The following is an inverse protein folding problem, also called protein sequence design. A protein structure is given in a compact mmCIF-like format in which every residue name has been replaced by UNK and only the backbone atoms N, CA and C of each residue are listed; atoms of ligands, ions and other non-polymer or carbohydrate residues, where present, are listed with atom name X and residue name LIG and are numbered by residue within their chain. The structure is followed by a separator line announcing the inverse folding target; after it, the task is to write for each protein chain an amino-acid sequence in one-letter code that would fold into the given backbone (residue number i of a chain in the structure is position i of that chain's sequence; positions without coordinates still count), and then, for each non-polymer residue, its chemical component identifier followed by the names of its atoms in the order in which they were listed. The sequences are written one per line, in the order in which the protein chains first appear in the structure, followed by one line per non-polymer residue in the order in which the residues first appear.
data_IF_410713519703
#
_entry.id   IF_410713519703
#
_cell.length_a   1.000
_cell.length_b   1.000
_cell.length_c   1.000
_cell.angle_alpha   90.00
_cell.angle_beta   90.00
_cell.angle_gamma   90.00
#
_symmetry.space_group_name_H-M   'P 1'
#
loop_
_entity.id
_entity.type
_entity.pdbx_description
1 polymer ?
#
# COMPACT_ATOMS: atom_id res chain seq x y z
N UNK A 1 -40.03 37.18 -48.13
CA UNK A 1 -39.66 37.27 -46.68
C UNK A 1 -39.69 36.06 -45.60
N UNK A 2 -38.07 35.27 -45.69
CA UNK A 2 -37.89 34.20 -45.07
C UNK A 2 -36.91 34.70 -44.20
N UNK A 3 -37.60 34.09 -42.68
CA UNK A 3 -36.96 33.95 -41.21
C UNK A 3 -35.50 32.62 -41.61
N UNK A 4 -34.44 32.98 -41.47
CA UNK A 4 -33.68 31.77 -41.43
C UNK A 4 -33.44 31.67 -39.65
N UNK A 5 -33.85 30.44 -39.28
CA UNK A 5 -33.52 29.83 -37.63
C UNK A 5 -32.09 29.59 -37.72
N UNK A 6 -31.27 30.21 -36.79
CA UNK A 6 -30.10 29.90 -36.54
C UNK A 6 -30.16 28.88 -35.36
N UNK A 7 -29.85 27.32 -35.77
CA UNK A 7 -29.25 26.35 -34.28
C UNK A 7 -28.67 27.01 -33.72
N UNK A 8 -28.80 26.88 -31.69
CA UNK A 8 -27.64 26.95 -30.84
C UNK A 8 -27.70 25.90 -30.79
N UNK A 9 -25.76 25.21 -31.16
CA UNK A 9 -25.67 24.17 -30.56
C UNK A 9 -24.55 23.86 -29.79
N UNK A 10 -24.21 23.43 -28.56
CA UNK A 10 -23.60 22.76 -27.59
C UNK A 10 -22.21 23.26 -27.17
N UNK A 11 -22.58 23.84 -25.93
CA UNK A 11 -21.41 23.97 -25.17
C UNK A 11 -21.76 23.17 -23.77
N UNK A 12 -21.78 22.02 -23.74
CA UNK A 12 -22.07 20.77 -22.26
C UNK A 12 -20.73 20.13 -22.59
N UNK A 13 -19.68 20.02 -22.89
CA UNK A 13 -18.73 19.15 -23.06
C UNK A 13 -17.12 19.62 -22.20
N UNK A 14 -17.44 20.41 -21.64
CA UNK A 14 -16.01 20.80 -21.12
C UNK A 14 -16.17 20.90 -19.55
N UNK A 15 -17.37 21.32 -19.10
CA UNK A 15 -17.20 20.70 -17.14
C UNK A 15 -16.76 19.29 -17.16
N UNK A 16 -17.13 18.15 -17.32
CA UNK A 16 -16.61 17.11 -16.85
C UNK A 16 -15.26 16.76 -16.82
N UNK A 17 -14.32 17.57 -17.69
CA UNK A 17 -12.59 17.11 -17.90
C UNK A 17 -12.28 18.09 -16.54
N UNK A 18 -12.46 19.78 -16.61
CA UNK A 18 -12.13 20.26 -15.46
C UNK A 18 -12.09 19.99 -13.91
N UNK A 19 -13.39 18.77 -13.18
CA UNK A 19 -13.58 18.41 -12.44
C UNK A 19 -12.57 17.07 -12.14
N UNK A 20 -12.23 15.90 -13.25
CA UNK A 20 -11.70 14.91 -12.85
C UNK A 20 -10.25 15.35 -12.43
N UNK A 21 -9.51 16.02 -12.85
CA UNK A 21 -7.83 16.75 -13.23
C UNK A 21 -7.93 17.28 -11.25
N UNK A 22 -8.73 18.12 -10.60
CA UNK A 22 -9.08 18.34 -9.27
C UNK A 22 -9.02 17.68 -8.15
N UNK A 23 -10.08 16.33 -9.11
CA UNK A 23 -10.40 15.30 -7.94
C UNK A 23 -8.81 14.95 -7.68
N UNK A 24 -7.62 14.09 -8.72
CA UNK A 24 -6.61 13.66 -8.41
C UNK A 24 -5.98 14.49 -8.03
N UNK A 25 -5.71 16.12 -8.11
CA UNK A 25 -5.22 16.71 -7.51
C UNK A 25 -5.56 16.77 -5.59
N UNK A 26 -6.62 16.65 -5.07
CA UNK A 26 -6.81 15.80 -3.74
C UNK A 26 -6.39 14.46 -3.65
N UNK A 27 -6.40 13.81 -4.18
CA UNK A 27 -5.81 12.33 -3.84
C UNK A 27 -4.49 12.51 -3.66
N UNK A 28 -3.37 13.66 -4.24
CA UNK A 28 -2.16 13.78 -4.72
C UNK A 28 -1.97 14.31 -3.14
N UNK A 29 -2.88 15.30 -2.73
CA UNK A 29 -2.82 16.36 -1.50
C UNK A 29 -2.77 15.34 -0.61
N UNK A 30 -3.50 14.39 -0.80
CA UNK A 30 -3.97 13.54 0.41
C UNK A 30 -3.01 12.22 0.65
N UNK A 31 -2.06 12.16 -0.12
CA UNK A 31 -0.80 11.27 -0.28
C UNK A 31 0.72 11.94 0.46
N UNK A 32 0.46 13.10 0.40
CA UNK A 32 1.11 14.25 1.18
C UNK A 32 1.15 14.30 2.20
N UNK A 33 -0.41 14.91 2.70
CA UNK A 33 -1.01 15.03 4.37
C UNK A 33 -0.72 13.76 4.78
N UNK A 34 -1.05 12.42 4.51
CA UNK A 34 -0.80 11.03 5.10
C UNK A 34 0.36 11.00 5.99
N UNK A 35 1.53 11.71 5.15
CA UNK A 35 3.15 11.41 5.89
C UNK A 35 3.46 12.92 6.32
N UNK A 36 2.95 13.76 6.15
CA UNK A 36 3.65 15.33 6.76
C UNK A 36 2.89 15.98 7.62
N UNK A 37 1.54 15.41 7.62
CA UNK A 37 0.45 16.36 8.84
C UNK A 37 0.99 16.27 10.16
N UNK A 38 1.55 17.25 10.90
CA UNK A 38 1.64 16.48 12.73
C UNK A 38 -0.09 16.09 13.12
N UNK A 39 0.44 15.08 13.97
CA UNK A 39 -0.57 14.63 14.30
C UNK A 39 -0.31 13.99 15.92
N UNK A 40 -1.70 13.92 16.30
CA UNK A 40 -2.44 13.09 17.31
C UNK A 40 -3.10 12.22 17.12
N UNK A 41 -3.08 10.82 17.73
CA UNK A 41 -4.30 10.21 17.36
C UNK A 41 -4.48 8.94 17.85
N UNK A 42 -5.56 8.20 17.71
CA UNK A 42 -6.31 6.77 17.95
C UNK A 42 -6.73 6.47 16.65
N UNK A 43 -5.93 5.10 15.97
CA UNK A 43 -7.18 4.67 15.29
C UNK A 43 -7.21 3.39 15.23
N UNK A 44 -8.41 2.54 14.56
CA UNK A 44 -8.57 1.12 14.11
C UNK A 44 -8.21 0.22 13.58
N UNK A 45 -7.87 -0.60 13.03
CA UNK A 45 -7.24 -1.38 11.79
C UNK A 45 -8.20 -2.83 11.95
N UNK A 46 -9.31 -2.68 11.27
CA UNK A 46 -9.86 -4.06 11.12
C UNK A 46 -9.12 -4.67 9.33
N UNK A 47 -9.18 -6.53 9.89
CA UNK A 47 -8.64 -7.07 8.80
C UNK A 47 -9.31 -8.69 9.07
N UNK A 48 -9.80 -9.14 8.34
CA UNK A 48 -10.06 -10.96 8.41
C UNK A 48 -10.73 -11.15 9.76
N UNK A 49 -11.11 -10.73 10.07
CA UNK A 49 -12.35 -10.18 11.44
C UNK A 49 -11.61 -10.28 12.86
N UNK A 50 -10.22 -9.68 13.09
CA UNK A 50 -9.67 -8.91 13.66
C UNK A 50 -9.92 -7.46 13.62
N UNK A 51 -9.49 -7.65 14.77
CA UNK A 51 -9.59 -5.91 15.28
C UNK A 51 -8.82 -5.07 16.22
N UNK A 52 -7.40 -4.11 15.31
CA UNK A 52 -6.53 -4.21 16.70
C UNK A 52 -6.61 -2.53 16.29
N UNK A 53 -6.13 -1.91 17.70
CA UNK A 53 -5.83 -0.05 18.30
C UNK A 53 -4.56 -0.04 17.93
N UNK A 54 -4.68 1.09 17.65
CA UNK A 54 -3.07 1.50 17.45
C UNK A 54 -2.73 2.99 17.81
N UNK A 55 -2.03 4.00 18.72
CA UNK A 55 -1.78 5.13 19.02
C UNK A 55 -1.09 5.73 17.88
N UNK A 56 -0.94 6.89 17.40
CA UNK A 56 -0.01 7.56 16.32
C UNK A 56 0.29 8.61 16.93
N UNK A 57 1.28 9.02 16.74
CA UNK A 57 1.92 10.25 17.30
C UNK A 57 3.24 11.03 15.70
N UNK A 58 2.86 12.35 15.42
CA UNK A 58 3.73 12.38 13.93
C UNK A 58 4.58 14.21 14.48
N UNK A 59 5.32 14.34 14.48
CA UNK A 59 5.95 15.63 14.72
C UNK A 59 7.13 16.13 13.73
N UNK A 60 7.49 17.21 13.37
CA UNK A 60 8.51 17.96 13.27
C UNK A 60 7.96 18.00 11.31
N UNK A 61 9.34 18.83 10.54
CA UNK A 61 9.07 19.04 9.22
C UNK A 61 9.72 18.56 8.27
N UNK A 62 9.50 18.38 6.74
CA UNK A 62 10.41 18.18 6.20
C UNK A 62 11.71 16.92 6.55
N UNK A 63 12.90 16.81 6.52
CA UNK A 63 13.46 16.07 7.02
C UNK A 63 12.87 15.52 8.21
N UNK A 64 12.98 16.37 9.05
CA UNK A 64 12.47 16.19 10.40
C UNK A 64 11.40 15.48 11.34
N UNK A 65 10.58 14.92 10.33
CA UNK A 65 9.54 14.15 10.55
C UNK A 65 9.87 12.84 11.40
N UNK A 66 9.30 12.76 12.34
CA UNK A 66 9.18 11.68 13.17
C UNK A 66 8.23 11.63 13.35
N UNK A 67 7.53 9.82 13.64
CA UNK A 67 6.37 9.04 13.63
C UNK A 67 6.35 8.24 14.60
N UNK A 68 5.79 7.62 15.47
CA UNK A 68 5.42 6.71 16.06
C UNK A 68 4.01 5.82 16.05
N UNK A 69 3.94 4.64 16.28
CA UNK A 69 2.79 3.78 16.13
C UNK A 69 3.12 3.06 17.35
N UNK A 70 2.20 2.89 18.45
CA UNK A 70 2.42 1.70 19.85
C UNK A 70 1.05 1.14 19.63
N UNK A 71 1.17 -0.30 19.41
CA UNK A 71 -0.25 -1.05 19.38
C UNK A 71 -0.60 -0.76 21.52
N UNK A 72 -2.28 -0.52 21.48
CA UNK A 72 -2.83 -0.51 22.63
C UNK A 72 -3.45 -2.08 22.67
N UNK A 73 -3.86 -3.03 21.63
CA UNK A 73 -4.06 -4.23 22.10
C UNK A 73 -3.22 -4.99 21.39
N UNK A 74 -3.57 -6.33 21.64
CA UNK A 74 -2.79 -7.71 20.94
C UNK A 74 -1.49 -7.94 21.44
N UNK A 75 -0.37 -8.11 20.59
CA UNK A 75 1.29 -8.06 21.40
C UNK A 75 1.76 -6.70 20.73
N UNK A 76 2.21 -6.35 21.92
CA UNK A 76 3.13 -5.22 22.30
C UNK A 76 4.04 -4.39 21.34
N UNK A 77 3.67 -3.74 20.54
CA UNK A 77 4.33 -3.43 19.37
C UNK A 77 4.75 -1.71 19.37
N UNK A 78 5.74 -1.29 18.81
CA UNK A 78 5.93 0.06 18.43
C UNK A 78 6.74 0.20 17.13
N UNK A 79 6.02 0.99 16.14
CA UNK A 79 7.08 0.98 14.71
C UNK A 79 6.77 2.62 14.75
N UNK A 80 8.13 2.98 14.51
CA UNK A 80 8.73 4.26 14.79
C UNK A 80 9.89 4.23 12.99
N UNK A 81 9.41 5.39 12.41
CA UNK A 81 9.54 6.44 11.00
C UNK A 81 10.64 7.63 11.63
N UNK A 82 12.32 7.47 10.81
CA UNK A 82 12.64 8.45 11.09
C UNK A 82 13.38 9.19 10.00
N UNK A 83 12.38 10.08 8.82
CA UNK A 83 12.88 9.98 7.38
C UNK A 83 12.77 8.82 6.55
N UNK A 84 13.29 8.47 6.07
CA UNK A 84 13.15 6.73 5.34
C UNK A 84 13.50 5.70 6.30
N UNK A 85 13.88 5.98 7.17
CA UNK A 85 13.90 4.74 8.06
C UNK A 85 13.13 4.37 9.01
N UNK A 86 12.72 2.81 9.22
CA UNK A 86 11.77 2.17 9.71
C UNK A 86 12.10 0.99 10.45
N UNK A 87 11.84 1.83 11.72
CA UNK A 87 12.39 0.63 12.92
C UNK A 87 11.25 -0.07 13.95
N UNK A 88 10.79 -1.54 14.04
CA UNK A 88 10.29 -1.90 14.56
C UNK A 88 10.72 -1.97 15.79
N UNK A 89 10.08 -2.36 16.85
CA UNK A 89 9.96 -2.40 18.32
C UNK A 89 9.41 -3.41 18.93
N UNK A 90 9.96 -4.61 19.65
CA UNK A 90 9.06 -5.62 20.59
C UNK A 90 9.45 -5.72 21.87
N UNK A 91 9.14 -6.12 22.70
CA UNK A 91 9.92 -6.97 24.23
C UNK A 91 10.17 -8.15 23.99
N UNK A 92 9.72 -9.22 23.10
CA UNK A 92 9.94 -10.45 22.31
C UNK A 92 10.04 -10.13 20.95
N UNK A 93 10.60 -11.66 20.37
CA UNK A 93 10.66 -11.99 19.08
C UNK A 93 9.24 -12.32 18.16
N UNK A 94 8.36 -12.56 18.52
CA UNK A 94 7.03 -13.25 18.32
C UNK A 94 6.44 -11.61 18.10
N UNK A 95 6.03 -10.94 19.15
CA UNK A 95 5.64 -9.52 19.01
C UNK A 95 6.44 -8.14 17.92
N UNK A 96 7.71 -8.83 17.64
CA UNK A 96 8.83 -8.28 16.79
C UNK A 96 8.47 -8.87 15.41
N UNK A 97 7.94 -10.13 15.27
CA UNK A 97 7.37 -10.41 14.28
C UNK A 97 6.08 -9.60 13.42
N UNK A 98 5.27 -9.56 14.59
CA UNK A 98 3.83 -8.74 14.64
C UNK A 98 4.34 -7.40 13.77
N UNK A 99 4.72 -6.77 14.75
CA UNK A 99 5.84 -5.98 14.17
C UNK A 99 5.78 -5.20 12.84
N UNK A 100 6.67 -6.27 12.59
CA UNK A 100 7.19 -6.03 11.15
C UNK A 100 5.83 -6.75 9.97
N UNK A 101 5.09 -7.14 10.53
CA UNK A 101 3.78 -7.36 9.04
C UNK A 101 2.82 -6.01 9.43
N UNK A 102 2.90 -5.78 10.11
CA UNK A 102 2.11 -4.41 10.75
C UNK A 102 2.76 -3.40 9.61
N UNK A 103 4.28 -3.20 9.85
CA UNK A 103 4.85 -2.42 9.41
C UNK A 103 4.84 -2.17 7.98
N UNK A 104 4.09 -2.87 7.34
CA UNK A 104 4.07 -3.33 5.53
C UNK A 104 2.68 -2.34 5.29
N UNK A 105 1.89 -2.33 6.13
CA UNK A 105 0.63 -1.04 5.54
C UNK A 105 0.68 0.62 7.06
N UNK A 106 1.18 1.48 6.66
CA UNK A 106 1.38 2.40 7.76
C UNK A 106 0.25 3.29 7.40
N UNK A 107 -0.74 3.25 7.75
CA UNK A 107 -2.37 3.91 7.87
C UNK A 107 -1.60 5.63 8.51
N UNK A 108 -2.05 6.84 8.34
CA UNK A 108 -2.72 7.24 7.10
C UNK A 108 -2.04 7.00 5.66
N UNK A 109 -0.56 6.82 5.59
CA UNK A 109 0.08 6.67 4.59
C UNK A 109 -0.06 5.65 4.06
N UNK A 110 -1.48 5.42 3.39
CA UNK A 110 -1.50 4.12 2.30
C UNK A 110 -1.27 4.44 0.82
N UNK A 111 -1.53 5.57 0.59
CA UNK A 111 -1.00 6.33 -1.00
C UNK A 111 0.45 6.18 -0.86
N UNK A 112 0.64 5.64 -2.07
CA UNK A 112 2.73 6.45 -2.46
C UNK A 112 2.70 7.62 -2.54
N UNK A 113 4.43 7.89 -2.41
CA UNK A 113 4.76 9.34 -2.88
C UNK A 113 4.44 9.93 -4.03
N UNK A 114 4.22 8.88 -5.26
CA UNK A 114 4.04 9.35 -6.43
C UNK A 114 2.80 8.67 -7.02
N UNK A 115 1.67 9.23 -7.53
CA UNK A 115 0.57 8.76 -8.16
C UNK A 115 0.52 8.59 -8.98
N UNK A 116 1.30 9.57 -10.08
CA UNK A 116 0.93 9.59 -11.29
C UNK A 116 0.39 8.69 -11.86
N UNK A 117 0.97 7.46 -11.91
CA UNK A 117 0.92 6.24 -12.92
C UNK A 117 -0.70 5.45 -12.06
N UNK A 118 -1.18 5.91 -10.89
CA UNK A 118 -2.38 5.41 -10.55
C UNK A 118 -3.27 5.44 -11.54
N UNK A 119 -3.47 6.39 -12.39
CA UNK A 119 -4.92 6.86 -13.15
C UNK A 119 -4.79 6.04 -14.67
N UNK A 120 -3.67 5.57 -14.62
CA UNK A 120 -3.51 4.34 -15.75
C UNK A 120 -4.40 3.04 -15.41
N UNK A 121 -4.19 2.83 -14.28
CA UNK A 121 -4.74 0.98 -13.95
C UNK A 121 -6.10 1.83 -12.87
N UNK A 122 -6.38 2.85 -12.27
CA UNK A 122 -7.73 3.19 -11.78
C UNK A 122 -8.13 4.12 -12.25
N UNK A 123 -9.87 4.61 -12.18
CA UNK A 123 -10.92 5.75 -12.27
C UNK A 123 -10.68 6.07 -10.58
N UNK A 124 -11.14 7.94 -10.43
CA UNK A 124 -11.54 7.84 -9.21
C UNK A 124 -12.67 8.65 -9.34
N UNK A 125 -13.90 8.84 -8.42
CA UNK A 125 -14.62 9.27 -8.52
C UNK A 125 -14.86 9.60 -6.96
N UNK A 126 -15.41 10.80 -7.01
CA UNK A 126 -16.50 11.35 -5.65
C UNK A 126 -17.89 10.35 -5.30
N UNK A 127 -17.46 10.10 -3.89
CA UNK A 127 -18.56 8.73 -3.85
C UNK A 127 -19.33 9.52 -2.17
N UNK A 128 -19.67 10.67 -2.01
CA UNK A 128 -20.22 11.18 -0.79
C UNK A 128 -19.11 11.64 0.07
N UNK A 129 -20.34 11.75 0.88
CA UNK A 129 -19.73 12.15 2.83
C UNK A 129 -19.53 11.45 3.71
N UNK A 130 -19.44 11.90 4.36
CA UNK A 130 -19.06 10.92 5.64
C UNK A 130 -18.21 11.93 7.17
N UNK A 131 -18.17 11.37 8.30
CA UNK A 131 -18.30 12.14 9.54
C UNK A 131 -16.92 11.25 10.37
N UNK A 132 -15.66 11.21 10.19
CA UNK A 132 -14.90 10.37 11.08
C UNK A 132 -14.25 11.17 11.92
N UNK A 133 -14.05 10.20 13.55
CA UNK A 133 -13.76 11.41 15.00
C UNK A 133 -13.96 12.70 14.73
N UNK A 134 -15.58 12.82 14.83
CA UNK A 134 -15.89 14.25 14.89
C UNK A 134 -15.23 15.49 13.64
N UNK A 135 -15.01 14.72 12.55
CA UNK A 135 -14.40 15.28 11.22
C UNK A 135 -15.46 15.15 9.99
N UNK A 136 -15.83 16.15 9.23
CA UNK A 136 -16.48 15.70 7.95
C UNK A 136 -15.40 15.75 6.85
N UNK A 137 -15.53 14.94 6.31
CA UNK A 137 -14.18 14.02 5.01
C UNK A 137 -15.38 13.59 3.82
N UNK A 138 -14.75 13.72 2.63
CA UNK A 138 -15.24 13.66 1.23
C UNK A 138 -14.70 12.13 0.83
N UNK A 139 -15.74 11.21 0.44
CA UNK A 139 -15.14 9.74 -0.03
C UNK A 139 -14.44 10.11 -1.53
N UNK A 140 -13.62 9.61 -1.70
CA UNK A 140 -12.90 9.70 -2.82
C UNK A 140 -12.24 7.67 -3.03
N UNK A 141 -12.76 7.56 -4.26
CA UNK A 141 -13.44 5.85 -4.28
C UNK A 141 -12.19 6.02 -5.72
N UNK A 142 -10.83 4.89 -5.40
CA UNK A 142 -9.82 5.25 -6.37
C UNK A 142 -10.58 3.42 -7.10
N UNK A 143 -11.14 3.15 -7.97
CA UNK A 143 -11.98 2.31 -8.69
C UNK A 143 -11.15 1.60 -9.80
N UNK A 144 -10.67 0.06 -9.64
CA UNK A 144 -9.58 -0.51 -10.76
C UNK A 144 -10.55 -0.62 -11.95
N UNK A 145 -9.69 0.14 -13.43
CA UNK A 145 -10.61 -0.42 -14.83
C UNK A 145 -10.86 -1.79 -14.87
N UNK A 146 -9.54 -3.05 -14.52
CA UNK A 146 -10.21 -4.02 -14.33
C UNK A 146 -11.03 -5.03 -12.93
N UNK A 147 -10.88 -6.25 -13.43
CA UNK A 147 -11.35 -6.93 -11.91
C UNK A 147 -10.34 -7.53 -11.37
N UNK A 148 -8.76 -7.27 -11.80
CA UNK A 148 -7.75 -7.64 -11.03
C UNK A 148 -7.11 -7.13 -9.54
N UNK A 149 -8.08 -6.23 -8.97
CA UNK A 149 -7.18 -5.32 -8.00
C UNK A 149 -8.88 -4.97 -6.93
N UNK A 150 -8.61 -5.01 -6.00
CA UNK A 150 -9.03 -3.85 -4.93
C UNK A 150 -9.38 -2.97 -4.92
N UNK A 151 -10.88 -2.47 -4.87
CA UNK A 151 -11.43 -0.59 -4.89
C UNK A 151 -10.58 -0.08 -3.59
N UNK A 152 -9.99 1.28 -3.48
CA UNK A 152 -9.48 1.76 -3.01
C UNK A 152 -10.01 2.91 -2.47
N UNK A 153 -11.16 3.18 -0.86
CA UNK A 153 -12.08 4.18 -0.76
C UNK A 153 -11.12 5.07 0.44
N UNK A 154 -10.97 6.29 0.19
CA UNK A 154 -10.18 7.30 0.85
C UNK A 154 -11.80 8.32 1.47
N UNK A 155 -11.76 8.55 2.94
CA UNK A 155 -12.32 9.80 3.51
C UNK A 155 -11.60 10.57 3.59
N UNK A 156 -11.39 11.78 3.03
CA UNK A 156 -10.26 12.63 2.94
C UNK A 156 -10.85 14.19 3.74
N UNK A 157 -10.75 14.43 4.33
CA UNK A 157 -11.19 15.78 5.30
C UNK A 157 -10.37 16.69 4.68
N UNK A 158 -11.38 18.23 3.98
CA UNK A 158 -11.29 19.09 3.14
C UNK A 158 -10.14 20.03 3.40
N UNK A 159 -9.72 20.02 4.71
CA UNK A 159 -9.28 21.24 4.83
C UNK A 159 -7.55 20.78 5.11
N UNK A 160 -6.81 19.72 5.70
CA UNK A 160 -5.67 19.05 6.07
C UNK A 160 -5.71 18.45 4.79
N UNK A 161 -6.75 18.00 3.72
CA UNK A 161 -6.62 16.77 3.30
C UNK A 161 -6.10 15.45 3.47
N UNK A 162 -6.19 15.24 5.05
CA UNK A 162 -5.96 14.01 5.57
C UNK A 162 -6.61 13.25 5.46
N UNK A 163 -6.15 11.76 5.09
CA UNK A 163 -7.57 10.92 4.87
C UNK A 163 -7.58 9.94 6.57
N UNK A 164 -9.25 10.06 6.74
CA UNK A 164 -9.40 9.89 8.25
C UNK A 164 -10.00 8.94 8.18
N UNK A 165 -10.31 7.82 7.28
CA UNK A 165 -10.99 6.42 7.44
C UNK A 165 -9.99 5.69 5.53
N UNK A 166 -9.65 4.61 5.44
CA UNK A 166 -9.43 3.81 4.51
C UNK A 166 -9.75 2.36 4.58
N UNK A 167 -10.68 2.27 3.61
CA UNK A 167 -11.42 0.81 2.77
C UNK A 167 -10.49 0.10 1.93
N UNK A 168 -10.19 -0.84 1.81
CA UNK A 168 -10.22 -1.82 0.76
C UNK A 168 -11.05 -2.94 0.54
N UNK A 169 -11.83 -2.89 -0.34
CA UNK A 169 -13.03 -3.60 -0.61
C UNK A 169 -12.68 -4.38 -1.88
N UNK A 170 -13.42 -5.98 -1.80
CA UNK A 170 -13.45 -6.28 -2.99
C UNK A 170 -14.38 -6.75 -4.04
N UNK A 171 -14.43 -7.23 -4.97
CA UNK A 171 -15.59 -7.32 -6.13
C UNK A 171 -16.53 -7.19 -5.51
N UNK A 172 -17.60 -7.87 -4.64
CA UNK A 172 -18.19 -7.89 -3.80
C UNK A 172 -18.86 -6.98 -2.55
N UNK A 173 -18.23 -6.26 -2.90
CA UNK A 173 -18.21 -4.62 -1.95
C UNK A 173 -18.08 -5.06 -0.35
N UNK A 174 -17.53 -6.03 -0.24
CA UNK A 174 -16.98 -6.71 1.55
C UNK A 174 -15.81 -5.85 1.44
N UNK A 175 -15.33 -5.27 2.76
CA UNK A 175 -14.03 -4.54 3.29
C UNK A 175 -13.18 -5.62 3.90
N UNK A 176 -12.18 -6.03 3.17
CA UNK A 176 -11.09 -6.86 3.23
C UNK A 176 -9.89 -6.20 4.74
N UNK A 177 -9.87 -4.93 4.50
CA UNK A 177 -9.05 -4.29 5.47
C UNK A 177 -9.73 -2.48 5.68
N UNK A 178 -9.99 -2.37 6.54
CA UNK A 178 -10.17 -0.82 6.74
C UNK A 178 -9.34 -0.08 8.11
N UNK A 179 -9.22 1.20 7.83
CA UNK A 179 -8.60 1.93 8.73
C UNK A 179 -9.80 2.89 9.25
N UNK A 180 -9.07 3.39 10.51
CA UNK A 180 -10.98 4.25 10.93
C UNK A 180 -10.21 5.22 11.91
N UNK A 181 -9.65 6.44 11.85
CA UNK A 181 -9.17 7.10 13.71
C UNK A 181 -10.53 7.41 14.19
N UNK A 182 -10.18 6.93 15.61
CA UNK A 182 -11.74 7.51 16.63
C UNK A 182 -11.26 8.40 16.97
N UNK A 183 -10.20 9.24 17.46
CA UNK A 183 -9.57 10.45 17.92
C UNK A 183 -8.61 10.88 17.03
N UNK A 184 -8.97 12.24 16.70
CA UNK A 184 -7.22 13.15 16.09
C UNK A 184 -7.49 14.31 16.93
N UNK A 185 -6.16 14.65 16.61
CA UNK A 185 -5.65 16.22 16.94
C UNK A 185 -4.52 16.53 15.99
N UNK A 186 -4.76 17.45 14.53
CA UNK A 186 -3.78 17.55 14.18
C UNK A 186 -2.76 18.41 14.42
N UNK A 187 -2.16 18.23 15.60
CA UNK A 187 -0.95 18.93 15.95
C UNK A 187 -0.33 17.74 16.49
N UNK A 188 0.99 17.63 16.43
CA UNK A 188 2.24 17.07 16.87
C UNK A 188 2.11 16.77 17.96
N UNK A 189 2.39 16.28 18.82
CA UNK A 189 3.46 15.79 20.42
C UNK A 189 4.38 17.01 20.53
N UNK A 190 3.80 17.70 22.27
CA UNK A 190 4.61 19.06 22.85
C UNK A 190 6.08 18.42 22.95
N UNK A 191 5.96 17.07 23.38
CA UNK A 191 7.32 16.62 24.30
C UNK A 191 7.78 15.97 23.14
N UNK A 192 9.26 15.43 22.84
CA UNK A 192 9.18 14.95 21.89
C UNK A 192 10.20 13.50 22.38
N UNK A 193 10.02 13.79 24.06
CA UNK A 193 9.84 12.15 24.44
C UNK A 193 8.80 11.06 24.08
N UNK A 194 7.89 11.97 23.55
CA UNK A 194 6.94 10.46 22.89
C UNK A 194 7.37 9.82 21.34
N UNK A 195 8.54 10.35 21.20
CA UNK A 195 8.94 9.49 19.88
C UNK A 195 9.86 8.30 20.28
N UNK A 196 10.63 8.04 21.91
CA UNK A 196 11.40 6.97 22.18
C UNK A 196 10.96 5.58 22.33
N UNK A 197 11.56 4.74 21.66
CA UNK A 197 10.89 3.43 21.56
C UNK A 197 10.95 3.08 23.40
N UNK A 198 10.21 1.87 24.55
CA UNK A 198 9.94 1.42 25.12
C UNK A 198 10.44 0.26 25.07
N UNK A 199 10.35 -0.30 24.11
CA UNK A 199 10.78 -1.78 24.15
C UNK A 199 12.94 -1.54 23.53
N UNK A 200 13.98 -2.55 24.15
CA UNK A 200 14.71 -2.50 23.34
C UNK A 200 15.39 -3.79 22.12
N UNK A 201 14.20 -4.79 22.42
CA UNK A 201 14.36 -5.40 20.57
C UNK A 201 14.05 -4.73 19.56
N UNK A 202 14.99 -4.82 18.22
CA UNK A 202 14.34 -4.09 17.14
C UNK A 202 14.59 -4.71 16.10
N UNK A 203 14.16 -4.25 15.00
CA UNK A 203 14.70 -4.49 13.35
C UNK A 203 14.71 -3.37 12.58
N UNK A 204 15.33 -3.22 11.92
CA UNK A 204 15.32 -1.99 10.99
C UNK A 204 15.13 -2.35 9.97
N UNK A 205 13.73 -1.99 9.65
CA UNK A 205 13.48 -2.04 7.95
C UNK A 205 13.89 -0.56 7.16
N UNK A 206 14.62 -0.96 5.69
CA UNK A 206 14.97 0.56 5.16
C UNK A 206 13.48 0.25 4.37
N UNK A 207 13.37 1.55 4.09
CA UNK A 207 11.83 1.65 3.62
C UNK A 207 12.22 1.20 1.83
N UNK A 208 11.26 -0.25 1.28
CA UNK A 208 11.93 -0.31 0.35
C UNK A 208 11.06 0.99 -1.00
N UNK A 209 10.68 2.00 -0.45
CA UNK A 209 10.02 3.15 -1.34
C UNK A 209 11.76 4.05 -1.27
N UNK A 210 12.85 3.43 -1.37
CA UNK A 210 14.13 4.70 -1.83
C UNK A 210 14.04 3.97 -3.42
N UNK A 211 13.86 4.98 -4.14
CA UNK A 211 14.17 4.91 -5.39
C UNK A 211 15.73 4.03 -5.70
N UNK A 212 16.03 3.14 -5.32
CA UNK A 212 17.36 2.47 -5.91
C UNK A 212 17.06 1.41 -6.94
N UNK A 213 16.30 1.75 -8.29
CA UNK A 213 16.38 0.81 -9.36
C UNK A 213 17.76 0.21 -9.22
N UNK A 214 18.05 -0.68 -8.23
CA UNK A 214 19.07 -2.00 -8.68
C UNK A 214 18.51 -2.79 -9.28
N UNK A 215 18.91 -2.57 -10.37
CA UNK A 215 18.95 -3.55 -11.55
C UNK A 215 20.59 -4.58 -11.35
N UNK A 216 20.36 -5.70 -10.72
CA UNK A 216 21.35 -6.50 -10.82
C UNK A 216 21.72 -6.86 -12.19
N UNK A 217 22.88 -7.19 -12.90
CA UNK A 217 22.86 -7.45 -13.78
C UNK A 217 22.96 -9.06 -14.27
N UNK A 218 22.41 -9.75 -13.39
CA UNK A 218 22.18 -11.13 -13.07
C UNK A 218 20.75 -11.64 -12.92
N UNK A 219 20.05 -10.16 -13.01
CA UNK A 219 18.74 -10.68 -12.98
C UNK A 219 18.08 -11.17 -13.84
N UNK A 220 16.82 -11.95 -13.50
CA UNK A 220 15.89 -12.61 -14.74
C UNK A 220 15.21 -11.39 -15.54
N UNK A 221 16.20 -12.05 -17.07
CA UNK A 221 15.78 -10.97 -17.89
C UNK A 221 14.07 -10.53 -18.54
N UNK A 222 13.44 -11.42 -18.26
CA UNK A 222 11.57 -10.73 -18.86
C UNK A 222 10.81 -11.65 -17.61
N UNK A 223 10.31 -11.17 -17.30
CA UNK A 223 8.62 -11.60 -16.40
C UNK A 223 7.52 -10.98 -17.41
N UNK A 224 7.00 -11.82 -17.56
CA UNK A 224 5.56 -11.50 -18.43
C UNK A 224 4.28 -12.60 -17.86
N UNK A 225 3.16 -11.56 -18.81
CA UNK A 225 2.23 -12.11 -17.93
C UNK A 225 1.69 -11.51 -16.50
N UNK A 226 2.46 -9.83 -16.60
CA UNK A 226 1.88 -8.99 -15.41
C UNK A 226 0.45 -8.42 -15.81
N UNK A 227 -0.80 -8.08 -15.02
CA UNK A 227 -1.51 -7.15 -15.23
C UNK A 227 -0.98 -5.63 -16.11
N UNK A 228 -1.53 -5.14 -16.68
CA UNK A 228 -1.38 -3.71 -17.36
C UNK A 228 -1.25 -2.68 -16.47
N UNK A 229 -0.31 -1.82 -16.54
CA UNK A 229 0.10 -1.28 -15.40
C UNK A 229 1.26 -1.07 -14.52
N UNK A 230 1.78 -2.34 -14.56
CA UNK A 230 2.69 -2.99 -13.63
C UNK A 230 4.00 -2.81 -14.46
N UNK A 231 4.70 -2.10 -13.17
CA UNK A 231 6.40 -2.04 -13.74
C UNK A 231 7.61 -2.48 -12.96
N UNK A 232 8.58 -2.89 -13.41
CA UNK A 232 9.69 -3.61 -12.88
C UNK A 232 10.28 -2.62 -12.02
N UNK A 233 10.36 -2.79 -10.65
CA UNK A 233 10.95 -1.22 -9.97
C UNK A 233 12.24 -1.81 -9.24
N UNK A 234 12.55 -2.89 -9.36
CA UNK A 234 13.52 -3.22 -8.39
C UNK A 234 13.64 -4.95 -8.96
N UNK A 235 15.39 -5.55 -8.95
CA UNK A 235 15.08 -6.82 -9.49
C UNK A 235 16.38 -7.80 -8.46
N UNK A 236 17.07 -7.95 -7.21
CA UNK A 236 17.95 -8.25 -6.73
C UNK A 236 18.08 -10.23 -6.67
N UNK A 237 19.11 -10.40 -6.48
CA UNK A 237 19.70 -12.35 -6.28
C UNK A 237 20.13 -12.08 -4.94
N UNK A 238 19.82 -12.99 -4.28
CA UNK A 238 20.22 -13.15 -2.86
C UNK A 238 20.91 -14.68 -2.32
N UNK A 239 21.85 -15.21 -1.60
CA UNK A 239 21.66 -16.05 -1.14
C UNK A 239 21.25 -16.81 -0.16
N UNK A 240 20.68 -17.74 0.36
CA UNK A 240 20.33 -18.23 1.63
C UNK A 240 20.92 -18.08 2.61
N UNK A 241 20.72 -17.73 3.90
CA UNK A 241 21.75 -18.11 4.87
C UNK A 241 21.90 -19.03 5.31
N UNK A 242 23.66 -19.95 5.32
CA UNK A 242 24.04 -20.89 5.48
C UNK A 242 23.58 -22.26 4.11
N UNK A 243 23.40 -21.64 3.23
CA UNK A 243 22.97 -22.59 1.68
C UNK A 243 23.47 -21.69 0.64
N UNK A 244 24.65 -21.39 0.80
CA UNK A 244 25.69 -20.74 -0.36
C UNK A 244 25.04 -20.80 -2.19
N UNK A 245 24.74 -22.20 -1.57
CA UNK A 245 24.43 -22.47 -3.54
C UNK A 245 22.60 -22.52 -4.00
N UNK A 246 22.29 -22.14 -2.78
CA UNK A 246 20.60 -21.70 -2.94
C UNK A 246 20.43 -19.72 -3.39
N UNK A 247 20.17 -19.54 -4.38
CA UNK A 247 20.12 -18.44 -4.90
C UNK A 247 18.32 -18.05 -5.14
N UNK A 248 17.55 -17.38 -4.29
CA UNK A 248 16.50 -16.81 -4.08
C UNK A 248 16.72 -15.43 -5.14
N UNK A 249 16.28 -15.46 -6.10
CA UNK A 249 15.50 -13.91 -7.21
C UNK A 249 14.38 -13.54 -6.90
N UNK A 250 14.62 -12.39 -6.68
CA UNK A 250 13.22 -11.68 -5.87
C UNK A 250 13.33 -10.24 -6.66
N UNK A 251 11.93 -9.79 -7.24
CA UNK A 251 11.81 -9.28 -8.14
C UNK A 251 10.53 -8.36 -7.53
N UNK A 252 10.03 -6.68 -7.89
CA UNK A 252 9.33 -5.88 -7.06
C UNK A 252 8.78 -5.27 -8.55
N UNK A 253 7.39 -5.46 -8.47
CA UNK A 253 6.66 -4.58 -9.15
C UNK A 253 6.09 -4.16 -8.90
N UNK A 254 5.56 -2.65 -9.59
CA UNK A 254 4.24 -1.90 -8.80
C UNK A 254 3.40 -1.33 -9.90
N UNK A 255 1.85 -1.01 -9.88
CA UNK A 255 1.48 -0.02 -10.81
C UNK A 255 1.27 1.40 -10.30
N UNK A 256 1.62 1.78 -9.45
CA UNK A 256 1.84 2.38 -8.70
C UNK A 256 0.75 3.08 -7.40
N UNK A 257 0.06 2.11 -7.07
CA UNK A 257 -0.82 1.70 -5.69
C UNK A 257 -0.17 0.40 -4.99
N UNK A 258 -0.59 -0.46 -5.96
CA UNK A 258 0.05 -2.23 -5.53
C UNK A 258 1.47 -2.11 -5.60
N UNK A 259 1.66 -2.90 -4.66
CA UNK A 259 3.09 -3.53 -4.86
C UNK A 259 3.29 -5.12 -5.04
N UNK A 260 3.64 -5.83 -5.78
CA UNK A 260 3.79 -7.10 -5.81
C UNK A 260 5.46 -7.67 -5.62
N UNK A 261 5.44 -8.83 -4.77
CA UNK A 261 7.08 -9.24 -4.76
C UNK A 261 7.24 -10.55 -5.49
N UNK A 262 7.86 -10.99 -6.15
CA UNK A 262 8.08 -12.11 -6.93
C UNK A 262 9.45 -12.71 -6.56
N UNK A 263 9.24 -13.82 -5.86
CA UNK A 263 10.23 -14.80 -5.70
C UNK A 263 10.17 -15.93 -6.55
N UNK A 264 11.93 -16.03 -7.01
CA UNK A 264 11.82 -17.61 -7.82
C UNK A 264 13.31 -17.77 -7.06
N UNK A 265 12.89 -19.51 -6.27
CA UNK A 265 13.93 -20.66 -6.08
C UNK A 265 14.13 -21.18 -6.53
N UNK A 266 14.94 -22.50 -6.34
CA UNK A 266 15.18 -23.45 -6.86
C UNK A 266 14.34 -24.81 -6.08
N UNK A 267 13.39 -25.64 -6.34
CA UNK A 267 12.68 -26.37 -6.33
C UNK A 267 13.06 -27.53 -5.29
N UNK A 268 12.94 -27.83 -4.18
CA UNK A 268 13.41 -28.47 -3.24
C UNK A 268 12.24 -29.39 -2.48
N UNK A 269 11.25 -29.32 -2.75
CA UNK A 269 10.00 -29.97 -1.53
C UNK A 269 9.13 -30.01 -2.92
N UNK A 270 8.18 -30.81 -2.91
CA UNK A 270 7.15 -31.38 -4.09
C UNK A 270 5.64 -30.42 -3.55
N UNK A 271 5.73 -28.83 -3.21
CA UNK A 271 4.88 -28.20 -2.94
C UNK A 271 3.85 -27.78 -4.18
N UNK A 272 2.77 -28.01 -3.71
CA UNK A 272 1.52 -27.66 -4.56
C UNK A 272 1.35 -26.39 -4.68
N UNK A 273 0.24 -25.97 -5.91
CA UNK A 273 -0.39 -24.69 -6.02
C UNK A 273 -0.98 -24.33 -5.01
N UNK A 274 -1.18 -23.43 -4.63
CA UNK A 274 -1.76 -22.70 -3.34
C UNK A 274 -1.84 -21.41 -3.42
N UNK A 275 -2.88 -21.00 -2.70
CA UNK A 275 -3.05 -19.12 -2.28
C UNK A 275 -3.13 -18.89 -1.06
N UNK A 276 -3.20 -17.91 -0.11
CA UNK A 276 -2.81 -18.06 1.19
C UNK A 276 -3.39 -16.13 1.42
N UNK A 277 -4.34 -15.56 2.30
CA UNK A 277 -4.13 -14.54 2.67
C UNK A 277 -3.14 -14.47 3.70
N UNK A 278 -2.82 -13.81 3.85
CA UNK A 278 -1.47 -13.38 4.95
C UNK A 278 -2.39 -12.26 5.49
N UNK A 279 -2.24 -11.55 5.44
CA UNK A 279 -2.46 -9.93 6.66
C UNK A 279 -3.28 -8.98 5.36
N UNK A 280 -4.49 -8.73 6.22
CA UNK A 280 -5.75 -7.83 5.54
C UNK A 280 -5.84 -7.82 3.78
N UNK A 281 -5.01 -7.37 3.08
CA UNK A 281 -5.28 -6.75 1.60
C UNK A 281 -4.17 -7.68 1.05
N UNK A 282 -2.94 -8.29 2.11
CA UNK A 282 -2.41 -8.91 1.09
C UNK A 282 -2.38 -10.44 1.17
N UNK A 283 -2.18 -10.80 -0.22
CA UNK A 283 -2.10 -12.55 -0.06
C UNK A 283 -0.90 -13.18 -0.85
N UNK A 284 -0.65 -14.15 -0.59
CA UNK A 284 0.45 -14.76 -1.36
C UNK A 284 -0.22 -16.21 -2.02
N UNK A 285 0.44 -16.79 -3.37
CA UNK A 285 0.67 -17.48 -4.28
C UNK A 285 1.54 -18.09 -4.76
N UNK A 286 1.60 -19.48 -4.15
CA UNK A 286 3.20 -20.22 -4.69
C UNK A 286 2.62 -21.05 -5.89
N UNK A 287 3.60 -21.44 -6.87
CA UNK A 287 3.31 -22.62 -7.86
C UNK A 287 4.71 -22.81 -8.07
N UNK A 288 4.68 -23.90 -8.85
CA UNK A 288 5.74 -24.75 -9.30
C UNK A 288 6.05 -24.48 -10.83
N UNK A 289 7.02 -24.16 -11.77
CA UNK A 289 7.20 -23.79 -12.48
C UNK A 289 8.87 -24.74 -13.25
N UNK A 290 8.51 -25.41 -13.49
CA UNK A 290 9.98 -26.56 -14.41
C UNK A 290 10.91 -26.94 -12.86
N UNK A 291 11.93 -26.04 -12.63
CA UNK A 291 12.97 -26.71 -11.64
C UNK A 291 12.55 -25.35 -10.61
N UNK A 292 11.70 -24.46 -10.66
CA UNK A 292 11.56 -23.22 -9.85
C UNK A 292 10.15 -23.44 -8.91
N UNK A 293 10.36 -23.00 -7.80
CA UNK A 293 9.02 -22.23 -7.00
C UNK A 293 9.08 -20.89 -7.11
N UNK A 294 8.00 -20.72 -7.71
CA UNK A 294 7.79 -19.38 -8.01
C UNK A 294 6.19 -18.77 -6.48
N UNK A 295 6.75 -17.92 -6.37
CA UNK A 295 5.91 -17.11 -5.35
C UNK A 295 6.03 -15.89 -5.50
N UNK A 296 4.49 -15.25 -5.13
CA UNK A 296 3.75 -14.18 -5.46
C UNK A 296 3.49 -13.62 -3.90
N UNK A 297 3.63 -12.03 -3.45
CA UNK A 297 3.02 -11.79 -2.52
C UNK A 297 2.76 -10.34 -2.66
N UNK A 298 1.60 -9.60 -2.36
CA UNK A 298 1.17 -8.78 -2.73
C UNK A 298 -0.38 -8.44 -2.50
N UNK A 299 -0.79 -7.18 -2.76
CA UNK A 299 -1.98 -6.39 -2.31
C UNK A 299 -3.01 -6.81 -3.27
N UNK A 300 -3.13 -7.77 -3.68
CA UNK A 300 -4.38 -8.63 -5.14
C UNK A 300 -5.01 -9.49 -4.59
N UNK A 301 -6.69 -9.53 -4.79
CA UNK A 301 -7.26 -10.75 -4.53
C UNK A 301 -6.64 -12.03 -5.14
N UNK A 302 -7.05 -13.11 -4.11
CA UNK A 302 -6.55 -14.28 -3.97
C UNK A 302 -6.72 -15.19 -5.40
N UNK A 303 -7.83 -14.86 -5.87
CA UNK A 303 -8.12 -15.25 -7.79
C UNK A 303 -7.30 -14.64 -8.67
N UNK A 304 -6.81 -13.58 -8.38
CA UNK A 304 -6.01 -12.56 -8.98
C UNK A 304 -4.91 -13.20 -8.81
N UNK A 305 -4.44 -13.84 -7.77
CA UNK A 305 -2.43 -13.65 -7.45
C UNK A 305 -2.54 -15.22 -8.01
N UNK A 306 -3.46 -16.24 -7.83
CA UNK A 306 -3.42 -17.72 -8.68
C UNK A 306 -3.43 -17.83 -10.06
N UNK A 307 -4.76 -16.38 -10.79
CA UNK A 307 -4.65 -16.60 -12.30
C UNK A 307 -2.95 -16.41 -12.39
N UNK A 308 -2.65 -15.35 -11.95
CA UNK A 308 -1.42 -14.59 -12.25
C UNK A 308 -0.34 -15.60 -12.23
N UNK A 309 -0.25 -16.28 -11.65
CA UNK A 309 1.09 -17.43 -10.91
C UNK A 309 1.37 -18.18 -12.05
N UNK A 310 -0.24 -18.70 -12.63
CA UNK A 310 -0.09 -19.72 -13.51
C UNK A 310 0.02 -19.33 -14.99
N UNK A 311 0.00 -17.71 -15.13
CA UNK A 311 0.59 -17.02 -15.97
C UNK A 311 1.74 -16.37 -16.78
N UNK A 312 2.22 -16.50 -15.29
CA UNK A 312 3.65 -15.96 -15.86
C UNK A 312 4.34 -16.93 -16.69
N UNK A 313 5.11 -16.00 -17.29
CA UNK A 313 6.48 -16.50 -18.00
C UNK A 313 7.88 -15.93 -17.78
N UNK A 314 8.68 -16.52 -17.41
CA UNK A 314 9.79 -16.51 -16.80
C UNK A 314 11.13 -16.83 -17.28
N UNK A 315 11.65 -16.19 -17.73
CA UNK A 315 12.79 -15.94 -18.80
C UNK A 315 14.70 -16.02 -17.86
N UNK A 316 14.82 -16.85 -17.22
CA UNK A 316 16.18 -16.78 -16.84
C UNK A 316 17.17 -16.73 -17.72
N UNK A 317 17.94 -15.64 -17.65
CA UNK A 317 19.34 -15.89 -18.00
C UNK A 317 20.26 -17.15 -17.33
N UNK A 318 21.24 -17.92 -17.92
CA UNK A 318 21.80 -18.62 -17.12
C UNK A 318 22.58 -17.93 -16.50
#
# INVERSE_FOLDING_TARGET
MRLTQLSGVCLMGVAMLAHADDDWLVVKRAAVAARQQPLTGTYLHQMNGSLETFRIVRGGTGDTIQEKRTSLDGPSREIIRKGLELTCYAPDAKSLSAAKISAMRLFPAILPDDIGNIAQSYTLKRSGKDRVAQRDCNWMDLKPRDSKRYLLRLCVEPVSNLPLKVITQNAAGDAVEQFTFTEIELQGPKDKSAFRPQYKQNYVLRSANAPQMTLDADAPSEVSGMPSGFKLLRAVQRSLPGQAERTIRHMVFSDGLVMLSLFIEPQTDGRAERAVNLHGAVNMATAVQGDYLVTLVGDLPEPTMLAMIRNLKITLKP
#
